data_IF_756178912872
#
_entry.id   IF_756178912872
#
_cell.length_a   1.000
_cell.length_b   1.000
_cell.length_c   1.000
_cell.angle_alpha   90.00
_cell.angle_beta   90.00
_cell.angle_gamma   90.00
#
_symmetry.space_group_name_H-M   'P 1'
#
loop_
_entity.id
_entity.type
_entity.pdbx_description
1 polymer ?
#
# COMPACT_ATOMS: atom_id res chain seq x y z
N UNK A 1 -18.67 -17.89 -16.94
CA UNK A 1 -19.00 -18.44 -15.19
C UNK A 1 -19.24 -17.33 -14.41
N UNK A 2 -20.46 -17.18 -13.41
CA UNK A 2 -20.13 -16.35 -12.10
C UNK A 2 -19.61 -17.35 -10.78
N UNK A 3 -19.25 -16.92 -10.07
CA UNK A 3 -18.46 -17.08 -8.91
C UNK A 3 -19.51 -16.86 -7.87
N UNK A 4 -19.61 -17.84 -6.76
CA UNK A 4 -20.24 -17.25 -5.95
C UNK A 4 -19.80 -16.95 -4.32
N UNK A 5 -18.34 -17.46 -4.30
CA UNK A 5 -17.77 -16.66 -3.34
C UNK A 5 -16.47 -16.47 -3.61
N UNK A 6 -16.23 -15.71 -2.70
CA UNK A 6 -14.30 -15.60 -2.51
C UNK A 6 -13.96 -15.89 -1.67
N UNK A 7 -12.91 -16.67 -1.64
CA UNK A 7 -12.06 -17.12 0.02
C UNK A 7 -10.70 -16.48 0.27
N UNK A 8 -10.62 -15.48 1.33
CA UNK A 8 -9.48 -15.12 1.80
C UNK A 8 -8.70 -15.47 2.73
N UNK A 9 -7.50 -15.82 2.22
CA UNK A 9 -6.42 -16.12 3.49
C UNK A 9 -6.29 -15.07 3.85
N UNK A 10 -5.34 -14.89 4.79
CA UNK A 10 -5.11 -13.89 5.75
C UNK A 10 -3.16 -14.05 6.01
N UNK A 11 -3.00 -12.86 5.46
CA UNK A 11 -1.34 -12.54 5.56
C UNK A 11 -0.51 -12.70 6.90
N UNK A 12 0.66 -13.25 6.73
CA UNK A 12 1.57 -13.23 8.76
C UNK A 12 0.41 -13.91 9.83
N UNK A 13 -0.80 -14.46 9.21
CA UNK A 13 -1.57 -14.63 11.41
C UNK A 13 -0.59 -15.30 11.89
N UNK A 14 0.19 -16.61 11.71
CA UNK A 14 0.84 -17.41 12.17
C UNK A 14 1.14 -16.44 13.35
N UNK A 15 2.38 -14.93 13.53
CA UNK A 15 2.85 -14.20 13.97
C UNK A 15 2.01 -13.93 14.59
N UNK A 16 1.04 -13.77 14.95
CA UNK A 16 0.25 -13.21 15.74
C UNK A 16 -0.39 -13.60 17.16
N UNK A 17 0.13 -14.76 17.42
CA UNK A 17 -0.15 -15.00 18.76
C UNK A 17 -1.82 -14.60 19.50
N UNK A 18 -1.47 -14.05 20.51
CA UNK A 18 -2.93 -13.62 21.16
C UNK A 18 -3.85 -12.23 20.54
N UNK A 19 -2.88 -11.21 19.78
CA UNK A 19 -3.89 -10.88 18.57
C UNK A 19 -3.93 -10.93 17.68
N UNK A 20 -5.01 -12.23 17.26
CA UNK A 20 -5.12 -12.75 16.22
C UNK A 20 -6.44 -11.81 15.99
N UNK A 21 -7.50 -11.85 16.93
CA UNK A 21 -8.85 -11.31 17.19
C UNK A 21 -8.60 -9.72 16.48
N UNK A 22 -8.02 -8.83 16.99
CA UNK A 22 -7.78 -7.75 16.71
C UNK A 22 -7.12 -7.38 15.19
N UNK A 23 -6.31 -8.80 14.68
CA UNK A 23 -5.82 -8.78 13.21
C UNK A 23 -7.03 -8.40 12.27
N UNK A 24 -7.60 -9.74 12.53
CA UNK A 24 -9.02 -10.35 11.65
C UNK A 24 -10.28 -9.29 11.60
N UNK A 25 -10.53 -8.11 12.80
CA UNK A 25 -11.43 -7.38 13.08
C UNK A 25 -10.99 -6.08 11.81
N UNK A 26 -9.54 -5.79 12.23
CA UNK A 26 -9.04 -4.82 11.60
C UNK A 26 -9.20 -5.37 9.68
N UNK A 27 -8.39 -6.10 9.68
CA UNK A 27 -8.87 -6.46 7.99
C UNK A 27 -10.33 -6.27 7.76
N UNK A 28 -11.39 -7.21 8.23
CA UNK A 28 -12.23 -7.13 7.71
C UNK A 28 -12.81 -5.95 7.84
N UNK A 29 -13.05 -4.64 8.31
CA UNK A 29 -12.81 -3.51 8.22
C UNK A 29 -11.99 -2.72 7.53
N UNK A 30 -10.91 -3.26 7.02
CA UNK A 30 -10.45 -2.98 6.08
C UNK A 30 -11.22 -3.37 4.09
N UNK A 31 -11.94 -4.65 4.67
CA UNK A 31 -12.09 -5.27 3.49
C UNK A 31 -13.09 -4.72 3.11
N UNK A 32 -14.09 -3.86 4.00
CA UNK A 32 -15.66 -4.01 4.14
C UNK A 32 -15.60 -2.39 3.42
N UNK A 33 -14.52 -1.68 3.53
CA UNK A 33 -14.70 -0.23 3.37
C UNK A 33 -14.13 -0.07 1.68
N UNK A 34 -13.20 -1.00 1.34
CA UNK A 34 -12.71 -1.39 -0.29
C UNK A 34 -13.52 -1.75 -0.81
N UNK A 35 -14.66 -2.53 -0.23
CA UNK A 35 -15.69 -3.20 -1.01
C UNK A 35 -17.13 -2.70 -0.89
N UNK A 36 -16.98 -1.25 -0.56
CA UNK A 36 -18.53 -0.66 -0.07
C UNK A 36 -19.36 -0.58 -1.20
N UNK A 37 -18.92 -0.33 -2.35
CA UNK A 37 -19.59 -0.34 -3.86
C UNK A 37 -20.35 -1.61 -4.69
N UNK A 38 -19.76 -2.31 -3.41
CA UNK A 38 -20.35 -3.72 -4.29
C UNK A 38 -21.74 -4.31 -2.73
N UNK A 39 -23.03 -3.39 -2.91
CA UNK A 39 -23.65 -3.57 -1.39
C UNK A 39 -24.07 -4.49 -1.33
N UNK A 40 -24.19 -5.55 -2.61
CA UNK A 40 -24.87 -7.32 -2.05
C UNK A 40 -24.20 -7.87 -1.35
N UNK A 41 -22.92 -7.89 -1.35
CA UNK A 41 -21.54 -8.56 -0.48
C UNK A 41 -22.06 -9.11 0.67
N UNK A 42 -22.03 -10.32 1.21
CA UNK A 42 -21.93 -10.67 2.70
C UNK A 42 -20.62 -11.38 2.96
N UNK A 43 -20.13 -10.63 3.80
CA UNK A 43 -18.80 -10.67 4.27
C UNK A 43 -18.51 -11.81 5.91
N UNK A 44 -17.87 -12.75 5.62
CA UNK A 44 -17.92 -14.03 7.20
C UNK A 44 -16.28 -13.78 7.66
N UNK A 45 -16.05 -12.78 8.12
CA UNK A 45 -14.56 -13.44 8.70
C UNK A 45 -14.59 -14.71 9.65
N UNK A 46 -14.00 -15.49 9.64
CA UNK A 46 -13.57 -16.82 10.44
C UNK A 46 -11.81 -16.46 10.84
N UNK A 47 -11.92 -17.74 11.72
CA UNK A 47 -11.00 -17.68 12.80
C UNK A 47 -9.64 -18.02 11.53
N UNK A 48 -9.30 -18.48 10.69
CA UNK A 48 -8.51 -18.90 9.67
C UNK A 48 -8.14 -17.82 8.54
N UNK A 49 -9.89 -18.08 7.98
CA UNK A 49 -10.52 -17.70 6.29
C UNK A 49 -11.15 -16.62 6.35
N UNK A 50 -11.33 -15.53 5.79
CA UNK A 50 -13.04 -14.70 5.20
C UNK A 50 -13.85 -15.31 4.25
N UNK A 51 -14.74 -15.70 4.36
CA UNK A 51 -15.53 -15.87 2.98
C UNK A 51 -16.32 -14.55 2.51
N UNK A 52 -16.07 -13.95 1.50
CA UNK A 52 -16.82 -13.07 1.25
C UNK A 52 -18.11 -13.84 -0.23
N UNK A 53 -19.47 -13.72 -0.08
CA UNK A 53 -20.55 -14.38 -0.82
C UNK A 53 -20.78 -12.89 -1.69
N UNK A 54 -20.44 -13.37 -2.98
CA UNK A 54 -20.78 -12.34 -4.15
C UNK A 54 -22.45 -12.03 -4.62
N UNK A 55 -23.01 -12.65 -4.13
CA UNK A 55 -24.83 -12.64 -4.63
C UNK A 55 -24.89 -11.67 -5.51
N UNK A 56 -24.14 -12.20 -6.90
CA UNK A 56 -24.79 -11.65 -8.45
C UNK A 56 -23.90 -9.60 -8.64
N UNK A 57 -22.76 -9.84 -7.49
CA UNK A 57 -21.49 -8.82 -7.63
C UNK A 57 -20.57 -8.97 -8.62
N UNK A 58 -20.22 -8.31 -9.61
CA UNK A 58 -18.75 -8.85 -10.77
C UNK A 58 -17.87 -9.12 -9.76
N UNK A 59 -17.59 -9.82 -9.88
CA UNK A 59 -16.46 -10.88 -9.29
C UNK A 59 -15.20 -10.05 -9.49
N UNK A 60 -14.79 -9.83 -11.15
CA UNK A 60 -13.78 -9.65 -11.29
C UNK A 60 -12.96 -7.62 -11.02
N UNK A 61 -14.32 -7.27 -10.53
CA UNK A 61 -14.04 -5.83 -10.17
C UNK A 61 -13.75 -6.47 -8.45
N UNK A 62 -14.72 -6.99 -7.86
CA UNK A 62 -14.44 -6.81 -6.31
C UNK A 62 -12.82 -8.12 -6.08
N UNK A 63 -12.34 -8.73 -7.18
CA UNK A 63 -11.04 -9.18 -6.77
C UNK A 63 -9.65 -8.34 -7.07
N UNK A 64 -10.19 -7.30 -8.25
CA UNK A 64 -9.56 -6.27 -8.40
C UNK A 64 -9.17 -5.18 -7.17
N UNK A 65 -10.37 -5.09 -6.26
CA UNK A 65 -10.62 -4.17 -4.96
C UNK A 65 -9.20 -5.07 -4.38
N UNK A 66 -9.78 -6.07 -4.25
CA UNK A 66 -9.05 -7.13 -3.25
C UNK A 66 -7.40 -7.06 -3.09
N UNK A 67 -7.23 -7.28 -4.47
CA UNK A 67 -5.53 -7.43 -4.36
C UNK A 67 -4.76 -6.16 -3.93
N UNK A 68 -5.82 -5.50 -3.49
CA UNK A 68 -4.58 -4.09 -3.15
C UNK A 68 -5.04 -4.22 -1.70
N UNK A 69 -5.67 -5.13 -1.10
CA UNK A 69 -5.82 -4.85 0.19
C UNK A 69 -4.63 -5.22 1.28
N UNK A 70 -4.38 -4.96 1.89
CA UNK A 70 -2.78 -5.11 3.01
C UNK A 70 -3.48 -5.97 3.88
N UNK A 71 -2.84 -7.35 4.43
CA UNK A 71 -3.01 -8.21 4.77
C UNK A 71 -3.76 -9.79 4.21
N UNK A 72 -4.19 -9.34 3.18
CA UNK A 72 -4.48 -10.64 2.50
C UNK A 72 -3.39 -11.11 1.70
N UNK A 73 -3.20 -12.66 2.19
CA UNK A 73 -1.95 -13.00 1.28
C UNK A 73 -2.41 -13.45 -0.03
N UNK A 74 -3.56 -14.43 -0.22
CA UNK A 74 -3.92 -14.63 -1.43
C UNK A 74 -5.56 -14.89 -1.03
N UNK A 75 -6.26 -15.02 -1.96
CA UNK A 75 -7.76 -15.24 -2.28
C UNK A 75 -8.05 -16.19 -3.66
N UNK A 76 -8.91 -17.05 -3.13
CA UNK A 76 -9.23 -17.97 -4.19
C UNK A 76 -10.92 -17.91 -4.97
N UNK A 77 -11.86 -17.57 -6.01
CA UNK A 77 -12.94 -17.21 -6.28
C UNK A 77 -13.40 -19.04 -6.04
N UNK A 78 -14.39 -19.26 -5.63
CA UNK A 78 -15.09 -20.67 -5.81
C UNK A 78 -16.74 -20.51 -6.38
N UNK A 79 -16.85 -21.28 -7.05
CA UNK A 79 -18.07 -21.63 -7.55
C UNK A 79 -18.84 -22.93 -6.42
N UNK A 80 -19.77 -22.62 -5.57
CA UNK A 80 -20.66 -23.23 -4.44
C UNK A 80 -21.60 -24.24 -5.18
N UNK A 81 -21.69 -25.42 -5.57
CA UNK A 81 -22.29 -26.13 -6.12
C UNK A 81 -23.26 -27.16 -4.94
N UNK A 82 -24.43 -27.51 -5.22
CA UNK A 82 -25.63 -28.40 -4.49
C UNK A 82 -24.60 -29.74 -4.58
N UNK A 83 -24.68 -30.33 -2.86
CA UNK A 83 -23.97 -32.03 -2.63
C UNK A 83 -24.94 -32.96 -3.72
N UNK A 84 -24.73 -32.96 -5.02
CA UNK A 84 -24.93 -33.44 -6.15
C UNK A 84 -24.09 -34.04 -7.30
N UNK A 85 -23.42 -35.13 -7.62
CA UNK A 85 -22.03 -35.48 -8.00
C UNK A 85 -22.03 -35.02 -9.48
N UNK A 86 -23.61 -35.08 -9.80
CA UNK A 86 -23.69 -34.63 -11.33
C UNK A 86 -23.52 -33.62 -11.65
N UNK A 87 -24.01 -32.47 -11.30
CA UNK A 87 -23.95 -31.04 -10.75
C UNK A 87 -22.42 -30.89 -10.55
N UNK A 88 -21.76 -31.35 -9.69
CA UNK A 88 -20.43 -30.98 -9.32
C UNK A 88 -19.56 -31.31 -10.67
N UNK A 89 -19.78 -32.51 -11.14
CA UNK A 89 -18.53 -32.82 -12.30
C UNK A 89 -19.01 -32.09 -13.94
N UNK A 90 -20.22 -31.73 -14.16
CA UNK A 90 -20.78 -30.57 -14.65
C UNK A 90 -19.84 -29.15 -14.86
N UNK A 91 -20.03 -28.20 -13.33
CA UNK A 91 -19.25 -27.19 -12.91
C UNK A 91 -17.88 -27.58 -12.99
N UNK A 92 -17.30 -28.56 -12.33
CA UNK A 92 -15.59 -28.89 -12.28
C UNK A 92 -15.36 -28.99 -13.74
N UNK A 93 -16.29 -30.04 -14.83
CA UNK A 93 -15.74 -29.85 -16.45
C UNK A 93 -15.79 -28.09 -16.79
N UNK A 94 -16.50 -27.73 -16.50
CA UNK A 94 -17.03 -26.42 -17.46
C UNK A 94 -15.53 -25.53 -16.46
N UNK A 95 -15.43 -25.60 -15.72
CA UNK A 95 -14.00 -24.51 -14.68
C UNK A 95 -12.85 -25.24 -15.31
N UNK A 96 -12.62 -26.40 -15.30
CA UNK A 96 -11.57 -26.98 -16.45
C UNK A 96 -11.10 -26.27 -17.90
N UNK A 97 -12.27 -26.35 -18.02
CA UNK A 97 -12.50 -25.71 -19.75
C UNK A 97 -11.86 -24.73 -19.53
N UNK A 98 -12.23 -23.77 -18.51
CA UNK A 98 -12.27 -22.34 -18.83
C UNK A 98 -10.37 -21.77 -18.44
N UNK A 99 -10.28 -22.83 -17.44
CA UNK A 99 -9.16 -22.61 -16.81
C UNK A 99 -7.43 -23.31 -17.19
N UNK A 100 -7.65 -24.79 -17.32
CA UNK A 100 -6.51 -25.32 -17.94
C UNK A 100 -6.43 -25.45 -19.52
N UNK A 101 -5.08 -24.95 -19.77
CA UNK A 101 -4.84 -25.24 -21.26
C UNK A 101 -4.44 -26.95 -21.31
N UNK A 102 -4.52 -27.10 -22.72
CA UNK A 102 -4.10 -27.77 -23.03
C UNK A 102 -3.16 -28.67 -23.00
N UNK A 103 -2.60 -30.33 -22.52
CA UNK A 103 -1.52 -30.11 -22.32
C UNK A 103 -1.22 -30.20 -20.56
N UNK A 104 -1.48 -29.01 -19.86
CA UNK A 104 -0.76 -28.74 -18.46
C UNK A 104 -1.26 -30.31 -17.51
N UNK A 105 -0.93 -30.00 -16.67
CA UNK A 105 -0.71 -30.82 -15.00
C UNK A 105 -1.19 -30.44 -14.39
N UNK A 106 -2.56 -31.65 -13.62
CA UNK A 106 -2.90 -31.32 -12.58
C UNK A 106 -3.30 -32.06 -12.02
N UNK A 107 -4.28 -31.54 -10.49
CA UNK A 107 -4.14 -32.76 -9.62
C UNK A 107 -5.76 -31.96 -9.00
N UNK A 108 -6.63 -33.28 -8.78
CA UNK A 108 -7.32 -32.92 -7.45
C UNK A 108 -7.02 -32.84 -6.22
N UNK A 109 -7.35 -31.77 -5.07
CA UNK A 109 -7.47 -31.56 -4.32
C UNK A 109 -8.56 -31.42 -3.09
N UNK A 110 -9.19 -32.30 -2.31
CA UNK A 110 -10.61 -32.25 -1.82
C UNK A 110 -9.83 -31.75 0.03
N UNK A 111 -10.86 -30.89 0.40
CA UNK A 111 -10.95 -30.84 1.75
C UNK A 111 -12.62 -31.24 2.28
N UNK A 112 -12.24 -31.94 3.04
CA UNK A 112 -13.59 -32.08 3.99
C UNK A 112 -13.48 -31.09 5.63
N UNK A 113 -14.64 -30.32 5.35
CA UNK A 113 -15.37 -29.99 6.85
C UNK A 113 -16.30 -30.45 6.91
N UNK A 114 -17.35 -30.99 6.27
CA UNK A 114 -18.79 -31.86 6.57
C UNK A 114 -17.81 -33.68 6.61
N UNK A 115 -17.96 -34.18 7.54
CA UNK A 115 -17.42 -35.49 7.79
C UNK A 115 -18.18 -36.98 7.33
N UNK A 116 -19.83 -36.55 7.55
CA UNK A 116 -21.47 -36.91 7.21
C UNK A 116 -21.08 -36.62 5.65
N UNK A 117 -20.44 -36.35 4.80
CA UNK A 117 -20.73 -36.85 3.54
C UNK A 117 -20.61 -38.21 2.71
N UNK A 118 -21.25 -38.31 1.94
CA UNK A 118 -21.15 -40.16 1.54
C UNK A 118 -19.64 -39.94 0.80
N UNK A 119 -18.81 -39.29 -0.06
CA UNK A 119 -17.55 -39.61 -0.19
C UNK A 119 -16.67 -39.31 0.44
N UNK A 120 -15.73 -39.73 0.78
CA UNK A 120 -14.20 -39.33 1.59
C UNK A 120 -13.28 -38.81 0.94
N UNK A 121 -12.64 -38.24 1.29
CA UNK A 121 -11.38 -37.06 0.39
C UNK A 121 -10.55 -37.83 -0.63
N UNK A 122 -10.48 -39.22 -0.28
CA UNK A 122 -9.96 -39.76 -1.38
C UNK A 122 -10.88 -40.43 -2.42
N UNK A 123 -11.96 -40.93 -2.16
CA UNK A 123 -12.95 -41.29 -2.96
C UNK A 123 -13.25 -39.99 -3.97
N UNK A 124 -13.71 -38.89 -3.24
CA UNK A 124 -14.07 -38.11 -3.86
C UNK A 124 -12.94 -36.83 -5.07
N UNK A 125 -11.13 -36.93 -4.47
CA UNK A 125 -10.30 -37.24 -5.45
C UNK A 125 -10.17 -37.96 -6.71
N UNK A 126 -10.75 -39.23 -6.15
CA UNK A 126 -10.70 -40.41 -7.53
C UNK A 126 -11.73 -40.27 -8.68
N UNK A 127 -12.83 -40.04 -8.22
CA UNK A 127 -14.16 -39.48 -8.73
C UNK A 127 -14.31 -38.59 -9.92
N UNK A 128 -13.60 -37.35 -9.29
CA UNK A 128 -13.58 -36.28 -10.45
C UNK A 128 -12.20 -36.49 -11.24
N UNK A 129 -11.24 -37.02 -10.40
CA UNK A 129 -9.92 -37.21 -11.20
C UNK A 129 -10.38 -38.11 -12.79
N UNK A 130 -11.22 -39.12 -12.44
CA UNK A 130 -11.13 -40.21 -13.38
C UNK A 130 -12.27 -39.62 -14.52
N UNK A 131 -13.30 -38.67 -13.79
CA UNK A 131 -14.02 -38.28 -15.04
C UNK A 131 -13.49 -37.21 -15.70
N UNK A 132 -12.46 -36.31 -14.41
CA UNK A 132 -11.68 -34.95 -15.72
C UNK A 132 -10.96 -35.85 -16.52
N UNK A 133 -10.31 -37.21 -15.95
CA UNK A 133 -9.24 -37.64 -17.73
C UNK A 133 -10.30 -38.39 -18.66
N UNK A 134 -11.19 -38.65 -18.25
CA UNK A 134 -12.37 -39.03 -19.58
C UNK A 134 -12.90 -37.86 -20.59
N UNK A 135 -13.16 -36.73 -19.70
CA UNK A 135 -13.61 -35.33 -20.73
C UNK A 135 -12.89 -34.75 -21.07
N UNK A 136 -11.44 -34.83 -20.47
CA UNK A 136 -9.65 -33.99 -20.76
C UNK A 136 -9.26 -34.83 -20.75
N UNK A 137 -8.63 -35.98 -22.16
CA UNK A 137 -8.06 -36.34 -21.83
C UNK A 137 -6.55 -35.69 -22.33
N UNK A 138 -6.45 -34.52 -23.03
CA UNK A 138 -5.43 -33.85 -23.29
C UNK A 138 -4.65 -33.36 -21.35
N UNK A 139 -5.40 -33.19 -20.57
CA UNK A 139 -4.38 -33.26 -19.03
C UNK A 139 -3.86 -33.91 -18.42
N UNK A 140 -2.85 -33.75 -18.10
CA UNK A 140 -1.70 -34.74 -17.15
C UNK A 140 -2.35 -34.72 -15.66
N UNK A 141 -2.33 -35.79 -15.34
CA UNK A 141 -2.30 -36.38 -13.56
C UNK A 141 -1.26 -36.56 -13.30
N UNK A 142 -0.95 -34.98 -12.22
CA UNK A 142 0.50 -35.25 -11.37
C UNK A 142 0.16 -34.62 -9.96
N UNK A 143 0.43 -35.93 -9.17
CA UNK A 143 0.35 -35.15 -7.34
C UNK A 143 1.18 -34.41 -6.86
N UNK A 144 2.72 -33.98 -7.29
CA UNK A 144 3.59 -33.12 -6.71
C UNK A 144 4.07 -32.20 -8.17
N UNK A 145 4.08 -30.95 -7.55
CA UNK A 145 3.69 -29.93 -8.43
C UNK A 145 3.14 -29.72 -9.68
N UNK A 146 1.95 -30.02 -9.83
CA UNK A 146 1.21 -29.85 -11.01
C UNK A 146 0.84 -28.44 -11.43
N UNK A 147 0.96 -28.08 -12.93
CA UNK A 147 0.33 -26.73 -12.79
C UNK A 147 -0.68 -26.32 -12.37
N UNK A 148 -1.57 -27.04 -12.27
CA UNK A 148 -3.33 -26.73 -11.92
C UNK A 148 -3.50 -27.28 -10.81
N UNK A 149 -4.36 -26.75 -9.65
CA UNK A 149 -4.94 -27.88 -8.57
C UNK A 149 -6.26 -27.46 -8.63
N UNK A 150 -7.45 -28.59 -9.13
CA UNK A 150 -9.16 -28.59 -8.34
C UNK A 150 -8.92 -28.82 -7.24
N UNK A 151 -9.78 -27.39 -6.27
CA UNK A 151 -9.42 -27.47 -5.03
C UNK A 151 -11.11 -27.69 -4.91
N UNK A 152 -11.39 -28.41 -4.05
CA UNK A 152 -12.65 -29.07 -3.88
C UNK A 152 -12.81 -29.00 -2.40
N UNK A 153 -13.70 -28.24 -1.66
CA UNK A 153 -14.39 -28.08 -0.65
C UNK A 153 -15.98 -28.50 -0.18
N UNK A 154 -15.54 -29.85 0.64
CA UNK A 154 -16.90 -29.97 1.21
C UNK A 154 -17.51 -28.81 2.50
N UNK A 155 -18.01 -28.94 2.19
CA UNK A 155 -18.67 -28.37 3.91
C UNK A 155 -19.98 -28.69 4.08
N UNK A 156 -20.83 -27.96 4.91
CA UNK A 156 -22.02 -28.59 5.49
C UNK A 156 -23.77 -28.38 4.33
N UNK A 157 -23.02 -27.23 3.47
CA UNK A 157 -23.92 -26.49 3.46
C UNK A 157 -24.08 -26.73 1.33
N UNK A 158 -22.40 -26.79 1.18
CA UNK A 158 -22.45 -27.09 -0.71
C UNK A 158 -20.56 -27.53 -0.30
N UNK A 159 -20.56 -27.98 -1.48
CA UNK A 159 -19.50 -28.27 -2.55
C UNK A 159 -18.55 -27.25 -3.20
N UNK A 160 -17.67 -26.10 -2.66
CA UNK A 160 -16.86 -25.64 -3.22
C UNK A 160 -16.01 -26.06 -4.44
N UNK A 161 -15.75 -25.24 -5.77
CA UNK A 161 -14.83 -25.89 -6.60
C UNK A 161 -13.87 -24.49 -6.93
N UNK A 162 -12.36 -24.54 -7.08
CA UNK A 162 -12.23 -23.39 -7.54
C UNK A 162 -10.46 -23.76 -8.14
N UNK A 163 -10.19 -23.14 -9.36
CA UNK A 163 -8.82 -23.60 -9.68
C UNK A 163 -7.90 -22.59 -9.47
N UNK A 164 -8.90 -21.22 -9.35
CA UNK A 164 -7.94 -20.30 -9.35
C UNK A 164 -6.98 -19.55 -7.93
N UNK A 165 -5.88 -19.44 -7.47
CA UNK A 165 -5.45 -18.88 -6.70
C UNK A 165 -4.11 -17.75 -6.85
N UNK A 166 -5.03 -16.50 -6.40
CA UNK A 166 -4.91 -14.94 -6.95
C UNK A 166 -3.76 -14.12 -5.62
N UNK A 167 -2.54 -13.97 -5.44
CA UNK A 167 -1.94 -12.94 -4.94
C UNK A 167 -2.54 -11.84 -4.35
N UNK A 168 -2.73 -11.92 -2.92
CA UNK A 168 -3.27 -10.52 -2.41
C UNK A 168 -1.97 -9.38 -2.17
N UNK A 169 -2.13 -8.09 -1.97
CA UNK A 169 -0.81 -7.54 -1.23
C UNK A 169 -0.26 -7.67 -0.21
N UNK A 170 -0.19 -9.06 0.48
CA UNK A 170 0.34 -9.58 1.69
C UNK A 170 0.62 -8.30 2.75
N UNK A 171 1.42 -8.51 3.47
CA UNK A 171 1.88 -7.58 4.50
C UNK A 171 0.68 -7.39 5.58
N UNK A 172 0.55 -6.54 6.26
CA UNK A 172 -0.64 -5.90 7.57
C UNK A 172 -1.60 -5.90 7.42
N UNK A 173 -2.47 -5.48 7.86
CA UNK A 173 -3.82 -5.06 7.84
C UNK A 173 -3.50 -3.29 8.24
N UNK A 174 -3.45 -2.34 7.48
CA UNK A 174 -3.54 -1.06 7.73
C UNK A 174 -3.92 -0.83 9.35
N UNK A 175 -3.52 0.28 9.97
CA UNK A 175 -3.92 0.13 11.04
C UNK A 175 -3.24 -0.60 12.38
N UNK A 176 -3.47 -1.47 12.35
CA UNK A 176 -3.12 -3.00 12.72
C UNK A 176 -1.25 -2.45 13.87
N UNK A 177 -0.38 -1.70 13.12
CA UNK A 177 0.93 -1.32 13.69
C UNK A 177 0.41 0.43 14.09
N UNK A 178 -0.60 0.46 14.53
CA UNK A 178 -0.37 1.74 14.73
C UNK A 178 -0.40 3.28 13.78
N UNK A 179 0.21 4.65 13.93
CA UNK A 179 0.06 5.86 13.25
C UNK A 179 1.35 6.52 13.01
N UNK A 180 1.40 6.97 12.25
CA UNK A 180 2.53 7.65 11.66
C UNK A 180 2.48 8.83 10.70
N UNK A 181 3.31 9.79 10.54
CA UNK A 181 3.43 11.22 9.83
C UNK A 181 4.40 10.65 8.92
N UNK A 182 4.18 10.88 7.15
CA UNK A 182 5.02 10.51 6.57
C UNK A 182 5.38 11.94 5.55
N UNK A 183 6.78 12.57 5.70
CA UNK A 183 6.88 12.96 4.96
C UNK A 183 7.09 13.59 3.62
N UNK A 184 6.25 13.73 2.92
CA UNK A 184 5.60 13.44 1.05
C UNK A 184 6.39 14.38 0.65
N UNK A 185 7.31 13.95 -0.43
CA UNK A 185 8.23 15.52 -1.44
C UNK A 185 7.19 14.70 -2.99
N UNK A 186 7.83 16.27 -3.88
CA UNK A 186 7.16 15.69 -5.25
C UNK A 186 7.45 14.59 -5.83
N UNK A 187 8.59 13.99 -5.35
CA UNK A 187 9.52 12.92 -6.23
C UNK A 187 9.13 11.95 -6.23
N UNK A 188 10.05 10.71 -6.34
CA UNK A 188 9.42 9.31 -7.12
C UNK A 188 9.95 8.08 -5.51
N UNK A 189 10.72 9.06 -4.33
CA UNK A 189 10.79 7.51 -3.15
C UNK A 189 10.10 7.68 -2.09
N UNK A 190 9.35 8.90 -1.73
CA UNK A 190 8.27 9.34 -0.41
C UNK A 190 7.09 8.73 -0.75
N UNK A 191 6.82 8.45 -2.12
CA UNK A 191 5.30 7.74 -2.54
C UNK A 191 5.46 6.21 -2.03
N UNK A 192 6.70 5.65 -2.28
CA UNK A 192 7.22 4.39 -2.61
C UNK A 192 7.17 4.25 -0.85
N UNK A 193 8.23 5.05 -0.15
CA UNK A 193 7.56 4.59 1.34
C UNK A 193 6.43 4.74 1.93
N UNK A 194 5.68 5.54 1.36
CA UNK A 194 4.17 5.55 1.74
C UNK A 194 3.55 3.89 1.66
N UNK A 195 3.79 3.49 1.06
CA UNK A 195 2.97 2.11 0.11
C UNK A 195 4.02 1.05 0.94
N UNK A 196 5.40 0.89 1.74
CA UNK A 196 5.52 0.46 2.58
C UNK A 196 5.33 0.70 3.53
N UNK A 197 5.28 1.63 4.37
CA UNK A 197 4.66 2.07 5.77
C UNK A 197 3.25 1.35 5.80
N UNK A 198 2.47 1.55 5.12
CA UNK A 198 0.76 0.62 4.82
C UNK A 198 1.40 -0.64 4.15
N UNK A 199 1.94 -0.99 4.32
CA UNK A 199 1.91 -2.54 4.00
C UNK A 199 2.83 -3.04 5.37
N UNK A 200 3.01 -3.07 6.26
CA UNK A 200 3.33 -2.81 7.27
C UNK A 200 2.31 -2.79 8.53
N UNK A 201 0.95 -2.17 7.77
CA UNK A 201 0.18 -2.46 8.82
C UNK A 201 0.12 -0.58 9.17
N UNK A 202 1.04 0.21 9.37
CA UNK A 202 0.77 1.73 9.60
C UNK A 202 0.05 2.20 8.62
N UNK A 203 -0.81 2.86 9.69
CA UNK A 203 -1.72 4.25 9.34
C UNK A 203 -0.73 5.40 8.84
N UNK A 204 -1.48 6.45 8.14
CA UNK A 204 0.06 7.13 7.59
C UNK A 204 -1.35 8.58 7.64
N UNK A 205 -0.32 9.49 7.56
CA UNK A 205 -0.67 10.98 6.89
C UNK A 205 0.24 11.37 6.40
N UNK A 206 -0.22 12.11 5.48
CA UNK A 206 1.61 13.00 4.68
C UNK A 206 1.01 14.49 5.25
N UNK A 207 2.45 14.75 5.51
CA UNK A 207 3.13 16.16 6.07
C UNK A 207 3.51 16.62 4.59
N UNK A 208 3.16 17.46 3.92
CA UNK A 208 3.66 18.67 2.88
C UNK A 208 4.43 19.48 2.73
N UNK A 209 5.24 20.04 2.64
CA UNK A 209 5.75 21.40 2.69
C UNK A 209 5.82 22.11 1.60
N UNK A 210 5.50 23.73 1.68
CA UNK A 210 5.22 24.28 0.46
C UNK A 210 5.63 25.44 0.52
N UNK A 211 5.89 26.41 -0.43
CA UNK A 211 6.64 28.00 -0.52
C UNK A 211 6.56 29.12 -1.23
N UNK A 212 4.72 28.70 -1.41
CA UNK A 212 4.42 30.06 -2.22
C UNK A 212 4.62 31.51 -1.61
N UNK A 213 5.35 32.75 -2.94
CA UNK A 213 5.24 32.02 -4.54
C UNK A 213 6.04 31.17 -4.99
N UNK A 214 7.26 30.71 -4.46
CA UNK A 214 7.94 29.78 -4.98
C UNK A 214 7.86 28.40 -5.67
N UNK A 215 6.96 28.15 -5.01
CA UNK A 215 6.08 26.35 -5.17
C UNK A 215 4.74 26.82 -5.96
N UNK A 216 4.78 26.58 -6.68
CA UNK A 216 3.71 26.42 -7.86
C UNK A 216 2.42 25.87 -7.07
N UNK A 217 0.80 26.02 -7.75
CA UNK A 217 -0.18 25.45 -7.12
C UNK A 217 0.21 24.15 -7.76
N UNK A 218 0.01 23.95 -8.93
CA UNK A 218 0.53 22.43 -9.65
C UNK A 218 1.88 21.50 -8.88
N UNK A 219 2.20 22.25 -8.16
CA UNK A 219 3.33 21.45 -6.94
C UNK A 219 2.65 20.67 -6.39
N UNK A 220 1.63 21.68 -5.76
CA UNK A 220 1.22 21.46 -4.57
C UNK A 220 -0.39 20.11 -5.09
N UNK A 221 -0.65 20.35 -6.39
CA UNK A 221 -1.95 19.58 -6.41
C UNK A 221 -1.13 18.09 -7.27
N UNK A 222 0.33 18.38 -7.39
CA UNK A 222 0.77 17.02 -7.59
C UNK A 222 1.34 16.14 -6.38
N UNK A 223 1.82 16.74 -5.19
CA UNK A 223 1.51 15.78 -3.95
C UNK A 223 0.55 15.68 -4.01
N UNK A 224 -0.61 16.36 -3.94
CA UNK A 224 -2.21 16.03 -3.17
C UNK A 224 -2.71 14.56 -3.98
N UNK A 225 -2.01 14.54 -5.87
CA UNK A 225 -2.24 13.51 -6.34
C UNK A 225 -1.67 12.52 -6.63
N UNK A 226 -0.52 12.11 -6.02
CA UNK A 226 0.30 11.13 -5.14
C UNK A 226 -0.41 10.94 -3.60
N UNK A 227 -0.72 11.39 -3.24
CA UNK A 227 -1.46 10.73 -1.70
C UNK A 227 -2.82 10.60 -2.28
N UNK A 228 -3.36 10.87 -3.13
CA UNK A 228 -4.54 10.36 -3.93
C UNK A 228 -4.17 8.80 -4.63
N UNK A 229 -3.26 8.50 -5.05
CA UNK A 229 -2.86 6.98 -5.94
C UNK A 229 -2.37 5.92 -4.96
N UNK A 230 -2.28 6.45 -3.86
CA UNK A 230 -2.07 5.33 -2.34
C UNK A 230 -3.35 5.11 -1.64
N UNK A 231 -4.59 6.03 -1.59
CA UNK A 231 -5.39 6.09 -0.77
C UNK A 231 -6.69 4.52 -1.38
N UNK A 232 -6.27 3.69 -2.46
CA UNK A 232 -6.71 2.35 -2.55
C UNK A 232 -6.23 1.39 -1.70
N UNK A 233 -5.19 2.01 -1.04
CA UNK A 233 -4.70 0.71 -0.11
C UNK A 233 -4.97 0.91 0.91
N UNK A 234 -5.91 2.12 1.75
CA UNK A 234 -5.97 2.46 3.10
C UNK A 234 -7.75 2.86 3.16
N UNK A 235 -8.13 3.51 2.05
CA UNK A 235 -9.16 3.90 1.87
C UNK A 235 -9.46 5.72 2.02
N UNK A 236 -8.65 6.52 3.06
CA UNK A 236 -8.60 7.96 2.84
C UNK A 236 -6.91 7.83 3.27
N UNK A 237 -6.81 8.97 3.36
CA UNK A 237 -5.19 9.84 3.89
C UNK A 237 -5.53 11.11 4.39
N UNK A 238 -4.90 11.55 5.73
CA UNK A 238 -5.24 13.19 5.71
C UNK A 238 -3.95 13.76 5.23
N UNK A 239 -3.97 14.58 4.14
CA UNK A 239 -2.95 15.43 3.55
C UNK A 239 -2.97 16.60 5.08
N UNK A 240 -1.69 17.21 4.73
CA UNK A 240 -1.31 18.30 6.10
C UNK A 240 -0.54 19.11 5.34
N UNK A 241 -1.18 20.12 4.65
CA UNK A 241 -0.06 21.15 3.84
C UNK A 241 0.72 21.85 4.98
N UNK A 242 1.86 22.13 5.28
CA UNK A 242 2.53 22.67 6.18
C UNK A 242 3.24 24.00 5.20
N UNK A 243 3.05 25.14 5.40
CA UNK A 243 3.59 26.56 5.64
C UNK A 243 5.35 26.65 5.63
N UNK A 244 5.83 27.30 4.40
CA UNK A 244 7.66 27.01 4.91
C UNK A 244 8.08 27.73 4.15
N UNK A 245 7.59 28.98 3.41
CA UNK A 245 8.63 30.24 3.18
C UNK A 245 9.34 31.06 3.79
N UNK A 246 8.40 31.17 5.23
CA UNK A 246 9.14 32.06 6.30
C UNK A 246 10.14 31.68 6.62
N UNK A 247 10.72 30.36 6.75
CA UNK A 247 11.47 29.80 7.07
C UNK A 247 12.19 29.90 6.52
N UNK A 248 11.90 29.50 4.78
CA UNK A 248 12.93 29.44 3.91
C UNK A 248 14.22 30.71 3.35
N UNK A 249 13.16 31.15 3.43
CA UNK A 249 13.78 32.96 3.43
C UNK A 249 14.67 33.70 4.94
N UNK A 250 13.98 32.85 5.94
CA UNK A 250 14.70 33.57 7.27
C UNK A 250 16.74 32.36 7.39
N UNK A 251 16.24 31.24 6.81
CA UNK A 251 17.40 30.30 6.95
C UNK A 251 18.46 31.18 5.64
N UNK A 252 17.41 31.63 4.12
CA UNK A 252 18.57 31.86 3.12
C UNK A 252 19.67 33.33 3.80
N UNK A 253 18.93 33.85 4.37
CA UNK A 253 19.13 35.50 4.87
C UNK A 253 20.26 34.92 5.96
N UNK A 254 20.11 34.23 6.90
CA UNK A 254 21.41 34.07 8.46
C UNK A 254 21.70 32.83 8.50
N UNK A 255 21.86 31.50 7.50
CA UNK A 255 22.58 30.45 7.57
C UNK A 255 23.73 30.37 6.47
N UNK A 256 25.03 30.18 6.69
CA UNK A 256 25.99 29.98 5.46
C UNK A 256 25.20 28.85 4.32
N UNK A 257 25.77 28.94 3.43
CA UNK A 257 25.40 28.27 1.99
C UNK A 257 25.18 26.43 1.90
N UNK A 258 26.27 26.53 2.40
CA UNK A 258 26.64 24.77 2.45
C UNK A 258 25.59 24.11 3.60
N UNK A 259 24.73 24.94 4.55
CA UNK A 259 24.01 24.57 5.59
C UNK A 259 22.53 24.65 5.48
N UNK A 260 22.54 25.41 4.15
CA UNK A 260 20.75 26.01 4.07
C UNK A 260 20.10 24.63 3.50
N UNK A 261 20.38 23.39 3.47
CA UNK A 261 19.33 22.64 3.58
C UNK A 261 19.53 21.55 4.34
N UNK A 262 20.24 21.22 5.13
CA UNK A 262 20.40 20.94 6.52
C UNK A 262 20.10 21.28 7.35
N UNK A 263 19.49 22.81 7.83
CA UNK A 263 18.66 23.47 8.68
C UNK A 263 17.61 23.32 8.53
N UNK A 264 17.18 23.51 7.03
CA UNK A 264 15.58 23.35 6.71
C UNK A 264 15.41 22.32 6.69
N UNK A 265 16.01 20.96 6.52
CA UNK A 265 15.42 19.57 6.76
C UNK A 265 15.27 19.11 8.07
N UNK A 266 16.45 19.77 9.25
CA UNK A 266 16.10 20.03 10.80
C UNK A 266 15.09 20.30 10.91
N UNK A 267 14.42 21.81 10.43
CA UNK A 267 13.34 22.39 10.82
C UNK A 267 11.67 22.02 10.51
N UNK A 268 12.08 20.82 8.96
CA UNK A 268 10.59 20.07 8.63
C UNK A 268 10.75 18.88 9.23
N UNK A 269 11.70 18.15 9.93
CA UNK A 269 11.52 17.19 10.78
C UNK A 269 11.14 17.78 12.16
N UNK A 270 11.17 18.76 12.85
CA UNK A 270 10.96 19.69 14.06
C UNK A 270 9.17 19.70 13.94
N UNK A 271 9.10 20.30 12.74
CA UNK A 271 7.53 20.23 12.19
C UNK A 271 6.67 19.21 12.41
N UNK A 272 7.36 18.59 11.23
CA UNK A 272 6.72 16.67 11.80
C UNK A 272 6.25 16.35 12.83
N UNK A 273 6.83 16.45 13.90
CA UNK A 273 7.40 15.51 14.93
C UNK A 273 6.24 16.50 15.54
N UNK A 274 5.99 17.82 15.76
CA UNK A 274 5.16 18.49 16.71
C UNK A 274 3.89 18.23 16.11
N UNK A 275 3.17 17.91 14.62
CA UNK A 275 2.26 17.70 14.26
C UNK A 275 1.80 16.27 14.30
N UNK A 276 3.16 15.38 14.38
CA UNK A 276 2.72 13.93 14.84
C UNK A 276 2.76 13.70 16.53
N UNK A 277 2.91 14.43 17.22
CA UNK A 277 2.64 14.38 18.71
C UNK A 277 1.15 14.83 18.49
N UNK A 278 0.63 16.07 18.18
CA UNK A 278 -0.91 16.69 18.30
C UNK A 278 -1.48 15.54 17.85
N UNK A 279 -1.04 14.50 16.76
CA UNK A 279 -2.40 13.99 16.12
C UNK A 279 -2.29 12.49 16.25
N UNK A 280 -1.31 11.85 17.65
CA UNK A 280 -0.89 11.01 18.30
C UNK A 280 0.14 10.05 17.35
N UNK A 281 1.01 10.41 16.71
CA UNK A 281 1.38 9.80 15.59
C UNK A 281 2.84 8.87 16.46
N UNK A 282 3.18 7.75 16.15
CA UNK A 282 4.24 7.19 16.96
C UNK A 282 5.59 7.28 16.27
N UNK A 283 5.47 7.84 14.62
CA UNK A 283 6.71 7.75 14.47
C UNK A 283 6.78 8.59 12.98
N UNK A 284 7.75 9.13 12.41
CA UNK A 284 7.93 9.58 10.96
C UNK A 284 8.34 8.48 10.07
N UNK A 285 7.74 8.82 9.27
CA UNK A 285 8.26 8.03 7.98
C UNK A 285 8.76 8.85 6.76
N UNK A 286 10.08 8.33 5.50
CA UNK A 286 10.54 9.78 4.82
C UNK A 286 10.72 8.70 3.54
N UNK A 287 11.38 8.99 2.70
CA UNK A 287 12.30 8.49 1.27
C UNK A 287 13.34 8.73 1.41
N UNK A 288 14.44 8.29 2.58
CA UNK A 288 15.61 8.76 1.96
C UNK A 288 15.88 7.65 1.91
N UNK A 289 16.98 7.75 1.14
CA UNK A 289 17.87 6.66 0.27
C UNK A 289 19.22 7.08 0.83
N UNK A 290 20.44 6.09 1.14
CA UNK A 290 21.58 5.89 1.57
C UNK A 290 22.53 6.20 0.55
N UNK A 291 23.16 7.28 0.70
CA UNK A 291 24.18 7.84 -0.47
C UNK A 291 23.29 8.36 -1.89
N UNK A 292 22.39 8.25 -2.01
CA UNK A 292 21.52 8.67 -3.25
C UNK A 292 21.99 10.29 -4.10
N UNK A 293 21.86 11.12 -2.97
CA UNK A 293 21.94 12.43 -2.83
C UNK A 293 23.13 13.13 -2.02
N UNK A 294 23.51 14.28 -1.75
CA UNK A 294 24.23 14.67 -1.10
C UNK A 294 24.11 15.15 0.10
N UNK A 295 22.33 15.16 0.38
CA UNK A 295 21.64 15.54 1.53
C UNK A 295 21.16 14.13 2.25
N UNK A 296 21.54 12.93 1.75
CA UNK A 296 21.71 11.32 2.58
C UNK A 296 22.46 10.71 2.35
N UNK A 297 23.48 11.33 2.91
CA UNK A 297 24.88 10.83 3.15
C UNK A 297 24.58 10.23 5.03
N UNK A 298 25.14 9.61 5.90
CA UNK A 298 25.17 9.04 6.78
C UNK A 298 25.42 10.09 7.92
N UNK A 299 26.34 11.21 7.19
CA UNK A 299 26.86 12.35 8.30
C UNK A 299 25.78 13.35 8.42
N UNK A 300 25.45 13.29 6.70
CA UNK A 300 24.01 14.32 6.84
C UNK A 300 22.39 13.63 7.18
N UNK A 301 22.19 12.47 7.43
CA UNK A 301 21.40 11.88 7.87
C UNK A 301 21.29 12.08 9.60
N UNK A 302 22.68 11.79 10.13
CA UNK A 302 22.86 11.99 11.67
C UNK A 302 22.66 13.53 12.24
N UNK A 303 23.01 14.08 11.40
CA UNK A 303 23.45 16.12 11.26
C UNK A 303 21.55 16.29 11.43
N UNK A 304 20.90 15.62 10.66
CA UNK A 304 19.49 16.48 10.67
C UNK A 304 18.57 15.62 11.74
N UNK A 305 18.65 14.00 12.01
CA UNK A 305 18.23 13.42 12.78
C UNK A 305 18.08 13.36 14.44
N UNK A 306 19.31 14.81 14.82
CA UNK A 306 19.55 14.94 15.85
C UNK A 306 18.49 16.05 16.46
N UNK A 307 17.53 16.48 15.45
CA UNK A 307 16.38 17.31 16.57
C UNK A 307 15.53 16.95 16.94
N UNK A 308 15.28 15.37 17.05
CA UNK A 308 14.04 14.83 17.00
C UNK A 308 14.65 13.12 17.51
N UNK A 309 14.13 12.38 19.07
CA UNK A 309 13.97 11.21 19.21
C UNK A 309 12.88 10.73 18.77
N UNK A 310 11.98 10.70 18.28
CA UNK A 310 10.88 10.09 17.67
C UNK A 310 11.51 9.44 16.58
N UNK A 311 11.30 7.58 16.44
CA UNK A 311 11.64 6.56 15.26
C UNK A 311 11.05 7.51 13.96
N UNK A 312 12.60 8.05 13.42
CA UNK A 312 12.58 8.10 11.81
C UNK A 312 12.76 6.47 10.87
N UNK A 313 11.51 5.80 9.91
CA UNK A 313 11.22 4.74 9.80
C UNK A 313 11.75 5.51 8.30
N UNK A 314 12.91 4.52 7.33
CA UNK A 314 13.36 4.81 5.89
C UNK A 314 13.15 3.62 5.67
N UNK A 315 12.49 3.60 4.58
CA UNK A 315 11.95 2.00 4.32
C UNK A 315 12.72 1.76 3.12
N UNK A 316 13.40 3.14 2.11
CA UNK A 316 13.97 3.11 0.83
C UNK A 316 14.91 2.87 1.36
N UNK A 317 15.66 3.19 2.53
CA UNK A 317 16.86 3.61 2.94
C UNK A 317 18.25 3.09 2.26
N UNK A 318 18.06 1.10 2.07
CA UNK A 318 19.13 0.63 1.47
C UNK A 318 18.95 -0.21 -0.10
N UNK A 319 17.35 0.50 -0.57
CA UNK A 319 17.05 0.43 -2.07
C UNK A 319 17.81 1.10 -3.01
N UNK A 320 18.75 0.52 -4.39
CA UNK A 320 19.17 0.98 -5.46
C UNK A 320 18.05 1.94 -5.96
N UNK A 321 18.23 2.80 -6.72
CA UNK A 321 17.06 4.36 -7.64
C UNK A 321 16.44 2.84 -8.23
N UNK A 322 16.62 1.89 -9.11
CA UNK A 322 16.00 0.94 -9.88
C UNK A 322 14.78 0.43 -9.31
N UNK A 323 15.66 0.29 -8.06
CA UNK A 323 13.65 -0.80 -7.46
C UNK A 323 13.30 0.25 -6.54
N UNK A 324 13.53 1.41 -6.24
CA UNK A 324 12.00 2.37 -6.03
C UNK A 324 11.52 2.36 -7.08
N UNK A 325 12.43 2.92 -8.69
CA UNK A 325 11.74 3.24 -9.93
C UNK A 325 10.99 2.09 -10.23
N UNK A 326 10.89 1.00 -9.91
CA UNK A 326 10.03 -0.17 -10.46
C UNK A 326 8.90 -0.49 -9.32
N UNK A 327 9.21 -0.06 -8.05
CA UNK A 327 8.24 -0.07 -7.24
C UNK A 327 7.14 1.00 -7.24
N UNK A 328 7.82 2.35 -7.63
CA UNK A 328 7.15 3.88 -8.02
C UNK A 328 5.53 3.15 -9.59
N UNK A 329 6.34 2.52 -10.58
CA UNK A 329 5.71 2.68 -11.66
C UNK A 329 4.56 1.38 -11.18
N UNK A 330 4.87 0.00 -10.52
CA UNK A 330 3.93 -0.79 -10.13
C UNK A 330 2.69 -0.03 -9.16
N UNK A 331 2.88 1.16 -8.46
CA UNK A 331 2.06 1.94 -7.44
C UNK A 331 1.66 2.61 -8.38
N UNK A 332 1.98 2.70 -9.41
CA UNK A 332 0.94 3.97 -10.51
C UNK A 332 1.50 5.44 -9.86
N UNK A 333 2.89 5.73 -9.23
CA UNK A 333 3.28 6.80 -8.90
C UNK A 333 4.72 7.83 -9.92
N UNK A 334 5.17 6.93 -10.50
CA UNK A 334 6.57 7.06 -11.39
C UNK A 334 6.20 8.61 -12.21
N UNK A 335 5.31 8.01 -13.21
CA UNK A 335 4.96 9.45 -14.07
C UNK A 335 4.33 10.52 -13.40
N UNK A 336 3.82 11.02 -12.41
CA UNK A 336 3.46 12.02 -11.37
C UNK A 336 4.59 12.64 -11.21
N UNK A 337 5.11 11.75 -10.16
CA UNK A 337 6.37 12.01 -9.52
C UNK A 337 7.92 12.93 -10.40
N UNK A 338 7.73 11.85 -11.81
CA UNK A 338 8.85 12.91 -12.81
C UNK A 338 8.47 13.95 -13.50
N UNK A 339 7.34 14.83 -13.29
CA UNK A 339 6.50 15.94 -13.75
C UNK A 339 7.32 16.96 -13.31
N UNK A 340 7.67 18.12 -13.97
CA UNK A 340 9.06 19.10 -13.88
C UNK A 340 8.38 20.10 -13.17
N UNK A 341 7.62 19.68 -12.02
CA UNK A 341 7.20 20.97 -11.20
C UNK A 341 8.21 20.69 -9.45
N UNK A 342 8.28 22.40 -9.25
CA UNK A 342 9.78 22.11 -8.46
C UNK A 342 9.30 22.11 -6.92
N UNK A 343 9.80 21.64 -6.24
CA UNK A 343 9.97 20.99 -4.88
C UNK A 343 10.38 22.11 -3.80
N UNK A 344 9.81 21.76 -2.97
CA UNK A 344 10.06 23.26 -1.95
C UNK A 344 11.86 22.93 -1.69
N UNK A 345 11.95 21.99 -1.61
CA UNK A 345 13.26 21.45 -1.23
C UNK A 345 14.72 21.92 -2.56
N UNK A 346 14.32 22.16 -3.45
CA UNK A 346 14.73 22.06 -4.76
C UNK A 346 15.12 24.21 -4.94
N UNK A 347 13.90 24.61 -4.54
CA UNK A 347 13.80 26.15 -5.14
C UNK A 347 15.37 27.55 -4.48
N UNK A 348 15.55 26.50 -2.77
CA UNK A 348 16.64 27.09 -2.20
C UNK A 348 18.20 26.29 -2.27
N UNK A 349 17.73 24.98 -3.02
CA UNK A 349 19.00 24.00 -3.26
C UNK A 349 20.51 25.03 -3.09
N UNK A 350 21.29 24.77 -2.58
CA UNK A 350 22.68 25.54 -2.60
C UNK A 350 23.39 24.80 -4.13
N UNK A 351 24.18 25.24 -4.75
CA UNK A 351 24.99 24.96 -5.81
C UNK A 351 25.59 23.46 -5.03
N UNK A 352 26.30 24.14 -4.36
CA UNK A 352 27.46 23.00 -3.94
C UNK A 352 27.01 22.55 -2.17
N UNK A 353 26.12 21.94 -1.71
CA UNK A 353 25.69 21.68 -0.49
C UNK A 353 26.97 20.24 0.39
N UNK A 354 26.44 20.59 1.42
CA UNK A 354 27.56 20.11 2.08
C UNK A 354 27.26 18.55 2.40
N UNK A 355 28.20 17.67 2.11
CA UNK A 355 28.58 15.99 2.04
C UNK A 355 28.26 15.86 3.36
N UNK A 356 28.81 16.15 4.33
CA UNK A 356 29.52 16.28 5.49
C UNK A 356 28.86 17.30 6.76
N UNK A 357 27.85 17.54 7.13
CA UNK A 357 27.60 18.50 7.76
C UNK A 357 28.37 17.89 9.01
N UNK A 358 28.49 19.05 10.17
CA UNK A 358 28.94 18.73 11.27
C UNK A 358 27.66 19.43 12.19
N UNK A 359 27.30 18.36 12.98
CA UNK A 359 26.00 18.54 14.05
C UNK A 359 25.95 19.74 14.71
N UNK A 360 27.29 19.96 15.65
CA UNK A 360 26.96 21.25 15.94
C UNK A 360 27.16 22.74 15.64
N UNK A 361 27.68 22.81 13.98
CA UNK A 361 28.03 23.60 13.46
C UNK A 361 26.14 23.87 13.23
N UNK A 362 25.35 22.95 12.88
CA UNK A 362 24.07 23.13 12.12
C UNK A 362 23.24 23.37 13.65
N UNK A 363 23.40 23.16 15.14
CA UNK A 363 22.88 23.56 16.15
C UNK A 363 23.00 25.21 16.40
N UNK A 364 24.41 25.75 15.99
CA UNK A 364 25.25 26.76 16.20
C UNK A 364 24.29 27.66 15.34
N UNK A 365 24.08 27.44 13.82
CA UNK A 365 23.46 28.46 12.61
C UNK A 365 21.88 28.55 13.24
N UNK A 366 21.13 27.25 13.61
CA UNK A 366 19.87 27.65 14.07
C UNK A 366 19.99 28.05 15.17
N UNK A 367 21.17 28.02 16.32
CA UNK A 367 20.94 29.53 17.33
C UNK A 367 20.97 31.00 16.85
N UNK A 368 20.95 31.55 15.76
CA UNK A 368 20.78 32.36 14.71
C UNK A 368 19.62 32.98 14.47
N UNK A 369 18.53 31.56 14.07
CA UNK A 369 17.17 32.05 13.61
C UNK A 369 16.22 32.20 15.03
N UNK A 370 15.12 32.76 14.27
CA UNK A 370 14.17 32.55 15.73
C UNK A 370 13.34 31.05 15.60
N UNK A 371 14.11 29.87 15.45
CA UNK A 371 13.77 28.38 15.58
C UNK A 371 12.00 28.62 16.05
N UNK A 372 11.92 28.87 17.38
CA UNK A 372 10.67 28.70 17.98
C UNK A 372 9.48 29.53 17.38
N UNK A 373 9.59 30.99 16.99
CA UNK A 373 8.75 31.67 16.42
C UNK A 373 8.50 31.37 15.45
N UNK A 374 9.69 31.12 14.41
CA UNK A 374 9.33 30.42 12.90
C UNK A 374 8.13 28.90 12.99
N UNK A 375 8.53 27.93 14.26
CA UNK A 375 7.70 26.90 14.19
C UNK A 375 6.18 27.59 14.61
N UNK A 376 5.99 28.08 15.09
CA UNK A 376 4.79 28.19 16.24
C UNK A 376 3.87 29.02 15.08
N UNK A 377 4.48 30.11 13.84
CA UNK A 377 3.54 30.51 12.83
C UNK A 377 3.83 29.76 11.80
N UNK A 378 4.50 28.64 11.04
CA UNK A 378 4.03 27.87 10.32
C UNK A 378 3.17 26.58 10.97
N UNK A 379 3.19 25.95 12.71
CA UNK A 379 1.82 25.14 12.94
C UNK A 379 1.01 26.00 12.76
N UNK A 380 0.43 27.28 13.25
CA UNK A 380 -0.61 28.09 13.25
C UNK A 380 -1.41 28.19 11.49
N UNK A 381 -0.29 28.09 10.77
CA UNK A 381 -0.97 27.81 8.98
C UNK A 381 -1.17 26.27 8.34
N UNK A 382 -0.85 25.35 9.28
CA UNK A 382 -1.13 24.35 8.82
C UNK A 382 -2.74 23.74 8.08
N UNK A 383 -2.87 23.56 7.18
CA UNK A 383 -4.10 23.23 6.87
C UNK A 383 -4.13 21.83 6.55
N UNK A 384 -5.44 20.86 6.94
CA UNK A 384 -5.46 19.58 6.86
C UNK A 384 -6.90 19.14 6.09
N UNK A 385 -6.29 18.47 4.77
CA UNK A 385 -7.43 18.08 3.99
C UNK A 385 -7.77 16.80 4.23
N UNK A 386 -8.76 15.63 3.59
CA UNK A 386 -9.30 14.50 3.83
C UNK A 386 -9.07 14.15 2.43
N UNK A 387 -8.27 13.04 2.06
CA UNK A 387 -8.15 12.57 0.95
C UNK A 387 -8.92 11.27 0.41
N UNK A 388 -9.58 11.06 -0.46
CA UNK A 388 -10.07 9.67 -0.85
C UNK A 388 -9.78 9.44 -2.55
N UNK A 389 -9.91 8.03 -2.97
CA UNK A 389 -9.78 7.23 -4.36
C UNK A 389 -10.49 8.01 -5.21
N UNK A 390 -11.29 8.66 -4.72
CA UNK A 390 -12.25 9.36 -6.04
C UNK A 390 -11.84 10.73 -6.23
N UNK A 391 -10.68 11.69 -5.47
CA UNK A 391 -10.33 12.37 -5.49
C UNK A 391 -9.32 12.72 -6.88
N UNK A 392 -9.63 13.90 -7.85
CA UNK A 392 -8.00 13.99 -8.90
C UNK A 392 -7.68 15.81 -8.50
N UNK A 393 -6.88 16.02 -8.63
CA UNK A 393 -5.79 17.15 -8.34
C UNK A 393 -5.40 17.51 -9.77
N UNK A 394 -5.05 16.44 -10.56
CA UNK A 394 -4.52 16.90 -11.89
C UNK A 394 -5.66 16.69 -12.99
N UNK A 395 -5.47 17.84 -13.61
CA UNK A 395 -6.74 18.05 -14.71
C UNK A 395 -6.46 17.10 -15.95
N UNK A 396 -6.60 16.75 -16.26
CA UNK A 396 -6.45 16.01 -18.22
C UNK A 396 -6.01 16.75 -19.37
N UNK A 397 -7.23 18.12 -19.35
CA UNK A 397 -6.59 18.29 -20.06
C UNK A 397 -6.74 19.94 -20.25
N UNK A 398 -6.14 20.64 -18.87
CA UNK A 398 -5.12 21.72 -18.72
C UNK A 398 -3.38 21.47 -18.95
N UNK A 399 -3.10 20.05 -18.64
CA UNK A 399 -1.66 20.08 -18.82
C UNK A 399 -0.92 20.54 -20.45
N UNK A 400 -1.59 20.04 -21.11
CA UNK A 400 -1.44 19.75 -22.52
C UNK A 400 -0.93 21.43 -23.03
N UNK A 401 -1.79 22.84 -22.65
CA UNK A 401 -1.79 23.72 -22.76
C UNK A 401 -0.27 24.99 -21.75
N UNK A 402 0.45 24.11 -20.92
CA UNK A 402 1.65 24.19 -20.65
C UNK A 402 3.46 23.60 -21.08
N UNK A 403 2.72 22.90 -22.11
CA UNK A 403 3.60 22.33 -23.35
C UNK A 403 3.52 23.38 -24.71
N UNK A 404 3.24 24.20 -24.77
CA UNK A 404 2.41 25.60 -25.97
C UNK A 404 2.74 26.66 -25.73
N UNK A 405 3.25 26.82 -24.02
CA UNK A 405 3.61 28.35 -24.00
C UNK A 405 5.08 28.51 -23.45
#
# INVERSE_FOLDING_TARGET
MQYSEIMVRYGELSTKGKNRQAFIGRLNGNVTRALHEFPKLTIRPKRDRMHIELNGEPSDQVMARLSQVFGIQNFSPSIAVEKDMDKVHAVALQLMNETAPKGISYKVNTRRSDHDFALDTNAMNLDLGDYLTDKRPDLVVKMHQPDMILRVEVRREAIYLSTKTIQGAGGLPVGTAGKAALMLSGGIDSPVAGYYALKRGVDIEMVHFFSPPYTSQQALNKAKQLTAKLTPYVGRIYFIEVPFTEIQEEIKAKVPEGYLMTVQRRLMLRLTEAIAQQRGDLAIFNGESVGQVASQTLESMAAINDVTTMPIIRPVATMDKNEIIAEAEKIDTYDLSIMPFEDCCTIFAPPSPKTKPKTDRARYYESKIDVAGLMDRALAGVKIQEIKSSDQFMNQDQDVIAELL
#
